data_IF_204770459196
#
_entry.id   IF_204770459196
#
_cell.length_a   1.000
_cell.length_b   1.000
_cell.length_c   1.000
_cell.angle_alpha   90.00
_cell.angle_beta   90.00
_cell.angle_gamma   90.00
#
_symmetry.space_group_name_H-M   'P 1'
#
loop_
_entity.id
_entity.type
_entity.pdbx_description
1 polymer ?
#
# COMPACT_ATOMS: atom_id res chain seq x y z
N UNK A 1 14.34 28.04 32.15
CA UNK A 1 13.10 27.18 32.14
C UNK A 1 13.24 25.46 31.81
N UNK A 2 12.59 24.87 32.89
CA UNK A 2 13.08 23.32 32.63
C UNK A 2 11.78 22.64 31.59
N UNK A 3 12.15 22.34 30.63
CA UNK A 3 10.87 22.19 29.48
C UNK A 3 10.42 20.75 30.13
N UNK A 4 9.77 20.50 30.69
CA UNK A 4 9.08 19.51 31.12
C UNK A 4 8.25 18.46 30.38
N UNK A 5 8.95 18.01 29.26
CA UNK A 5 8.48 17.82 28.47
C UNK A 5 8.46 15.69 29.03
N UNK A 6 7.74 15.91 29.89
CA UNK A 6 7.64 14.07 30.54
C UNK A 6 6.74 13.18 29.46
N UNK A 7 7.19 12.46 29.62
CA UNK A 7 6.16 10.91 28.40
C UNK A 7 5.55 10.73 29.16
N UNK A 8 4.88 11.73 30.34
CA UNK A 8 3.34 11.52 31.08
C UNK A 8 1.99 12.63 29.96
N UNK A 9 2.89 13.25 29.36
CA UNK A 9 1.47 14.19 28.48
C UNK A 9 1.42 13.07 26.89
N UNK A 10 2.48 12.16 26.59
CA UNK A 10 1.39 11.50 25.52
C UNK A 10 0.60 10.35 26.46
N UNK A 11 0.15 10.38 26.96
CA UNK A 11 -0.90 9.36 28.08
C UNK A 11 -1.70 9.95 27.98
N UNK A 12 -2.02 11.56 27.93
CA UNK A 12 -3.44 12.17 28.26
C UNK A 12 -3.88 12.76 26.54
N UNK A 13 -2.99 11.75 25.31
CA UNK A 13 -3.86 11.93 24.34
C UNK A 13 -5.01 10.80 24.53
N UNK A 14 -6.01 11.38 23.64
CA UNK A 14 -7.35 11.22 23.62
C UNK A 14 -7.63 10.04 22.29
N UNK A 15 -6.58 9.05 22.73
CA UNK A 15 -6.65 8.08 21.55
C UNK A 15 -8.00 7.46 21.33
N UNK A 16 -8.84 7.54 22.22
CA UNK A 16 -10.39 7.38 21.20
C UNK A 16 -11.13 7.81 20.79
N UNK A 17 -10.68 9.40 20.55
CA UNK A 17 -10.87 10.49 19.60
C UNK A 17 -10.15 10.55 18.04
N UNK A 18 -8.96 9.86 18.12
CA UNK A 18 -7.97 9.56 16.85
C UNK A 18 -8.29 8.53 16.37
N UNK A 19 -8.66 7.47 16.99
CA UNK A 19 -8.84 5.86 16.20
C UNK A 19 -9.83 5.76 15.43
N UNK A 20 -11.21 6.34 15.37
CA UNK A 20 -11.87 6.71 14.48
C UNK A 20 -11.79 7.02 13.11
N UNK A 21 -10.88 7.75 12.81
CA UNK A 21 -10.18 8.60 12.10
C UNK A 21 -9.06 8.12 11.01
N UNK A 22 -8.47 7.42 11.75
CA UNK A 22 -7.21 6.85 11.73
C UNK A 22 -7.79 5.33 10.95
N UNK A 23 -8.45 4.60 11.07
CA UNK A 23 -9.01 3.35 11.34
C UNK A 23 -9.24 3.36 9.70
N UNK A 24 -10.29 4.28 9.08
CA UNK A 24 -10.38 3.77 7.97
C UNK A 24 -9.57 4.19 6.44
N UNK A 25 -8.29 5.00 6.91
CA UNK A 25 -7.58 4.89 5.98
C UNK A 25 -6.21 3.85 6.12
N UNK A 26 -6.03 3.62 7.82
CA UNK A 26 -5.37 1.96 7.59
C UNK A 26 -6.04 0.84 7.13
N UNK A 27 -7.42 0.94 6.91
CA UNK A 27 -7.98 0.04 6.23
C UNK A 27 -8.20 -0.21 4.97
N UNK A 28 -8.53 0.92 4.54
CA UNK A 28 -8.36 1.45 2.92
C UNK A 28 -6.79 1.05 2.30
N UNK A 29 -5.82 1.68 3.06
CA UNK A 29 -4.99 1.66 3.11
C UNK A 29 -4.08 -0.27 3.18
N UNK A 30 -4.45 -0.63 3.81
CA UNK A 30 -4.12 -2.51 3.84
C UNK A 30 -5.04 -3.18 2.54
N UNK A 31 -6.29 -2.71 2.69
CA UNK A 31 -7.18 -3.23 1.21
C UNK A 31 -6.40 -3.25 0.00
N UNK A 32 -6.27 -1.71 0.06
CA UNK A 32 -4.77 -1.86 -1.47
C UNK A 32 -4.16 -2.21 -1.83
N UNK A 33 -2.93 -2.60 -0.44
CA UNK A 33 -1.88 -3.32 -0.20
C UNK A 33 -2.23 -4.74 -0.65
N UNK A 34 -3.43 -5.45 0.28
CA UNK A 34 -3.80 -6.47 0.21
C UNK A 34 -3.88 -7.19 -1.66
N UNK A 35 -4.95 -5.88 -2.09
CA UNK A 35 -5.55 -6.47 -3.06
C UNK A 35 -4.50 -6.41 -4.41
N UNK A 36 -3.55 -5.25 -4.66
CA UNK A 36 -2.51 -5.62 -5.08
C UNK A 36 -1.61 -6.25 -5.00
N UNK A 37 -0.93 -7.19 -4.21
CA UNK A 37 -0.31 -8.17 -4.10
C UNK A 37 -0.90 -9.46 -4.48
N UNK A 38 -2.48 -9.56 -3.77
CA UNK A 38 -3.29 -10.75 -4.39
C UNK A 38 -3.04 -10.45 -6.15
N UNK A 39 -3.82 -9.60 -6.76
CA UNK A 39 -3.30 -9.92 -8.16
C UNK A 39 -2.43 -9.64 -9.19
N UNK A 40 -1.10 -9.31 -8.35
CA UNK A 40 0.41 -9.60 -8.65
C UNK A 40 0.46 -11.02 -8.44
N UNK A 41 0.03 -11.41 -7.47
CA UNK A 41 0.54 -13.19 -6.80
C UNK A 41 -0.41 -14.12 -8.34
N UNK A 42 -1.89 -13.17 -8.68
CA UNK A 42 -2.48 -14.40 -9.76
C UNK A 42 -2.10 -14.61 -11.04
N UNK A 43 -1.34 -12.78 -11.48
CA UNK A 43 -0.76 -13.39 -12.61
C UNK A 43 0.69 -13.32 -12.97
N UNK A 44 1.20 -13.80 -12.00
CA UNK A 44 2.05 -14.32 -11.69
C UNK A 44 3.42 -14.79 -12.75
N UNK A 45 2.40 -15.67 -13.49
CA UNK A 45 3.06 -16.68 -14.90
C UNK A 45 2.75 -16.06 -15.98
N UNK A 46 2.27 -15.03 -16.07
CA UNK A 46 1.84 -13.86 -17.25
C UNK A 46 2.73 -12.95 -17.41
N UNK A 47 3.60 -12.32 -15.94
CA UNK A 47 3.95 -10.99 -15.82
C UNK A 47 5.47 -11.70 -15.24
N UNK A 48 6.76 -11.11 -15.89
CA UNK A 48 8.17 -10.95 -15.71
C UNK A 48 8.29 -10.43 -14.77
N UNK A 49 7.89 -9.22 -14.85
CA UNK A 49 8.53 -7.83 -13.70
C UNK A 49 7.41 -7.84 -12.49
N UNK A 50 7.00 -9.39 -11.85
CA UNK A 50 6.21 -9.23 -10.79
C UNK A 50 7.40 -8.86 -9.19
N UNK A 51 8.41 -9.20 -9.91
CA UNK A 51 9.77 -8.77 -8.55
C UNK A 51 9.59 -7.81 -8.31
N UNK A 52 9.92 -6.71 -9.27
CA UNK A 52 9.77 -5.59 -9.38
C UNK A 52 8.70 -4.70 -8.64
N UNK A 53 7.55 -5.14 -8.76
CA UNK A 53 6.23 -4.45 -9.06
C UNK A 53 6.31 -5.08 -7.21
N UNK A 54 6.35 -6.34 -6.85
CA UNK A 54 6.14 -6.78 -5.44
C UNK A 54 7.15 -5.64 -4.12
N UNK A 55 8.36 -5.39 -4.80
CA UNK A 55 9.26 -4.54 -3.99
C UNK A 55 8.81 -3.00 -4.39
N UNK A 56 8.24 -2.39 -5.32
CA UNK A 56 7.45 -1.37 -4.72
C UNK A 56 6.30 -1.15 -4.12
N UNK A 57 5.15 -2.22 -3.78
CA UNK A 57 4.11 -2.01 -2.97
C UNK A 57 4.83 -2.09 -1.99
N UNK A 58 5.60 -2.40 -1.67
CA UNK A 58 6.30 -3.26 0.02
C UNK A 58 7.05 -1.63 0.69
N UNK A 59 7.64 -1.09 -0.25
CA UNK A 59 8.31 0.13 -0.16
C UNK A 59 7.39 0.91 -0.04
N UNK A 60 6.49 1.16 -0.91
CA UNK A 60 5.85 2.74 -0.82
C UNK A 60 4.65 2.29 -0.35
N UNK A 61 3.98 1.54 0.38
CA UNK A 61 3.17 0.83 1.29
C UNK A 61 1.56 1.13 -0.07
N UNK A 62 1.58 2.25 0.62
CA UNK A 62 -0.11 2.90 0.04
C UNK A 62 0.30 3.86 -1.76
N UNK A 63 1.79 4.37 -1.80
CA UNK A 63 1.52 4.65 -3.15
C UNK A 63 2.33 3.64 -3.81
N UNK A 64 2.81 2.86 -3.69
CA UNK A 64 3.10 1.07 -4.93
C UNK A 64 2.06 0.66 -5.16
N UNK A 65 0.73 0.19 -4.41
CA UNK A 65 -0.54 0.15 -5.08
C UNK A 65 -1.20 0.38 -5.88
N UNK A 66 -0.98 1.96 -5.83
CA UNK A 66 -1.64 3.18 -6.63
C UNK A 66 -1.21 2.70 -8.08
N UNK A 67 0.63 2.91 -7.75
CA UNK A 67 1.30 2.74 -9.28
C UNK A 67 1.08 1.82 -9.93
N UNK A 68 0.89 0.16 -9.29
CA UNK A 68 0.53 -0.80 -9.57
C UNK A 68 -0.57 -0.95 -10.39
N UNK A 69 -2.02 -0.27 -9.72
CA UNK A 69 -3.47 0.14 -10.42
C UNK A 69 -3.11 0.63 -11.61
N UNK A 70 -2.68 1.88 -11.19
CA UNK A 70 -2.66 2.93 -12.40
C UNK A 70 -2.23 2.63 -13.69
N UNK A 71 -0.31 1.68 -13.33
CA UNK A 71 0.43 1.73 -14.60
C UNK A 71 0.75 0.46 -14.69
N UNK A 72 0.98 -0.53 -13.45
CA UNK A 72 1.69 -2.13 -13.68
C UNK A 72 0.49 -2.93 -14.12
N UNK A 73 -1.20 -2.47 -14.43
CA UNK A 73 -1.92 -3.19 -15.12
C UNK A 73 -2.49 -2.87 -16.22
N UNK A 74 -1.20 -2.30 -16.96
CA UNK A 74 -1.30 -2.05 -18.75
C UNK A 74 -0.50 -2.98 -19.01
N UNK A 75 0.61 -3.64 -18.44
CA UNK A 75 1.71 -4.61 -18.92
C UNK A 75 1.39 -5.49 -19.49
N UNK A 76 0.17 -6.36 -19.06
CA UNK A 76 -0.82 -7.85 -19.57
C UNK A 76 -1.22 -7.19 -20.66
N UNK A 77 -1.83 -6.23 -21.08
CA UNK A 77 -3.05 -6.32 -22.26
C UNK A 77 -1.71 -6.07 -23.43
N UNK A 78 -0.59 -5.26 -23.48
CA UNK A 78 0.31 -5.04 -24.75
C UNK A 78 1.04 -6.13 -24.90
N UNK A 79 1.07 -7.05 -24.03
CA UNK A 79 1.91 -8.70 -23.84
C UNK A 79 1.18 -9.42 -25.03
N UNK A 80 -0.31 -9.19 -24.51
CA UNK A 80 -1.67 -10.22 -25.19
C UNK A 80 -1.63 -9.84 -27.10
N UNK A 81 -1.42 -8.33 -27.01
CA UNK A 81 -1.62 -7.87 -28.39
C UNK A 81 -0.68 -8.41 -28.85
N UNK A 82 0.60 -8.02 -28.70
CA UNK A 82 2.33 -8.99 -29.40
C UNK A 82 2.30 -10.16 -29.97
N UNK A 83 1.38 -10.99 -28.85
CA UNK A 83 1.49 -12.56 -29.10
C UNK A 83 0.29 -13.03 -30.00
N UNK A 84 -0.63 -12.28 -30.58
CA UNK A 84 -1.59 -11.86 -31.59
C UNK A 84 -0.25 -12.01 -33.01
#
# INVERSE_FOLDING_TARGET
>A
MKLHYGIDELSHIDWASILPILLPFLLVGFLLILIALIDLYRYRKVRENVLMWTIVIVLFNTIGPILYFTIGRKDVNERALRNQ
#
